data_IF_843101770099
#
_entry.id   IF_843101770099
#
_cell.length_a   1.000
_cell.length_b   1.000
_cell.length_c   1.000
_cell.angle_alpha   90.00
_cell.angle_beta   90.00
_cell.angle_gamma   90.00
#
_symmetry.space_group_name_H-M   'P 1'
#
loop_
_entity.id
_entity.type
_entity.pdbx_description
1 polymer ?
#
# COMPACT_ATOMS: atom_id res chain seq x y z
N UNK A 1 35.86 -7.87 7.53
CA UNK A 1 34.64 -8.92 6.63
C UNK A 1 34.32 -7.78 5.49
N UNK A 2 33.40 -6.97 6.00
CA UNK A 2 32.39 -6.01 5.33
C UNK A 2 32.87 -5.39 4.25
N UNK A 3 34.42 -4.32 4.64
CA UNK A 3 35.20 -3.18 3.94
C UNK A 3 36.06 -4.22 3.01
N UNK A 4 36.31 -5.16 3.02
CA UNK A 4 37.18 -6.06 1.99
C UNK A 4 36.25 -6.62 1.23
N UNK A 5 35.13 -7.07 1.41
CA UNK A 5 33.59 -7.35 0.43
C UNK A 5 33.52 -6.24 -0.60
N UNK A 6 33.08 -4.85 0.70
CA UNK A 6 33.22 -3.92 -0.78
C UNK A 6 33.80 -3.12 -1.66
N UNK A 7 35.43 -3.54 -1.04
CA UNK A 7 36.67 -3.50 -2.17
C UNK A 7 36.51 -4.30 -2.79
N UNK A 8 36.14 -5.67 -3.04
CA UNK A 8 35.88 -6.52 -4.07
C UNK A 8 34.86 -6.64 -4.77
N UNK A 9 33.42 -6.24 -4.36
CA UNK A 9 32.47 -5.48 -5.09
C UNK A 9 33.19 -4.42 -6.44
N UNK A 10 33.89 -3.16 -5.61
CA UNK A 10 34.48 -2.11 -6.55
C UNK A 10 35.44 -2.60 -7.51
N UNK A 11 36.11 -3.69 -6.99
CA UNK A 11 37.14 -4.07 -8.03
C UNK A 11 36.58 -5.09 -9.42
N UNK A 12 35.15 -5.77 -8.62
CA UNK A 12 34.88 -6.50 -9.83
C UNK A 12 34.36 -5.85 -10.95
N UNK A 13 33.23 -4.23 -10.78
CA UNK A 13 32.62 -3.46 -11.16
C UNK A 13 33.72 -2.75 -12.29
N UNK A 14 34.89 -2.65 -11.97
CA UNK A 14 35.92 -1.91 -13.02
C UNK A 14 36.52 -3.08 -13.93
N UNK A 15 36.35 -4.21 -13.75
CA UNK A 15 37.07 -5.17 -14.35
C UNK A 15 36.09 -6.17 -15.31
N UNK A 16 34.98 -6.38 -15.59
CA UNK A 16 33.93 -7.27 -16.32
C UNK A 16 34.05 -8.58 -15.55
N UNK A 17 34.76 -8.95 -14.33
CA UNK A 17 34.73 -9.88 -13.64
C UNK A 17 33.54 -10.76 -13.43
N UNK A 18 33.42 -11.99 -13.48
CA UNK A 18 32.56 -12.92 -13.11
C UNK A 18 31.56 -12.80 -11.87
N UNK A 19 30.58 -12.25 -11.69
CA UNK A 19 30.09 -12.45 -10.31
C UNK A 19 29.47 -13.72 -9.75
N UNK A 20 29.65 -14.45 -10.41
CA UNK A 20 29.89 -15.78 -9.53
C UNK A 20 30.67 -16.05 -8.47
N UNK A 21 32.13 -15.28 -8.85
CA UNK A 21 32.96 -15.58 -7.14
C UNK A 21 32.34 -15.07 -6.20
N UNK A 22 31.67 -13.65 -6.33
CA UNK A 22 31.36 -12.56 -5.51
C UNK A 22 30.43 -13.26 -4.84
N UNK A 23 29.44 -14.07 -5.92
CA UNK A 23 28.27 -14.78 -5.12
C UNK A 23 28.88 -15.78 -4.11
N UNK A 24 29.65 -16.62 -4.50
CA UNK A 24 30.19 -17.43 -3.87
C UNK A 24 30.87 -17.06 -2.61
N UNK A 25 31.74 -16.30 -2.30
CA UNK A 25 32.21 -15.68 -1.20
C UNK A 25 31.32 -14.84 -0.13
N UNK A 26 30.03 -15.03 -0.55
CA UNK A 26 28.84 -14.34 0.13
C UNK A 26 27.98 -15.53 0.60
N UNK A 27 27.93 -16.48 -0.19
CA UNK A 27 27.19 -17.94 0.42
C UNK A 27 28.60 -18.12 1.31
N UNK A 28 29.65 -18.54 1.48
CA UNK A 28 30.44 -18.76 2.57
C UNK A 28 30.55 -18.19 3.76
N UNK A 29 30.38 -16.92 3.46
CA UNK A 29 30.28 -16.13 4.93
C UNK A 29 28.87 -16.07 5.46
N UNK A 30 27.66 -16.33 4.81
CA UNK A 30 26.31 -16.07 5.14
C UNK A 30 26.62 -17.49 5.66
N UNK A 31 27.38 -18.58 5.49
CA UNK A 31 27.27 -19.74 6.32
C UNK A 31 27.35 -19.79 7.25
N UNK A 32 27.83 -18.53 8.10
CA UNK A 32 28.79 -18.46 9.35
C UNK A 32 27.73 -17.67 10.06
N UNK A 33 27.92 -17.94 11.53
CA UNK A 33 27.06 -17.39 12.33
C UNK A 33 27.48 -15.43 12.62
N UNK A 34 26.23 -14.56 12.19
CA UNK A 34 26.43 -13.46 11.76
C UNK A 34 26.00 -12.58 13.11
N UNK A 35 26.79 -11.59 13.85
CA UNK A 35 26.61 -11.02 14.71
C UNK A 35 25.60 -9.59 14.37
N UNK A 36 25.50 -9.18 13.16
CA UNK A 36 25.03 -8.44 12.41
C UNK A 36 23.99 -8.79 11.28
N UNK A 37 23.34 -7.95 10.70
CA UNK A 37 22.51 -7.98 9.31
C UNK A 37 23.95 -7.33 8.38
N UNK A 38 25.44 -6.74 8.53
CA UNK A 38 25.66 -5.93 7.50
C UNK A 38 26.15 -6.83 6.23
N UNK A 39 26.44 -8.04 6.49
CA UNK A 39 27.09 -8.99 5.37
C UNK A 39 26.04 -9.17 4.83
N UNK A 40 24.72 -9.91 5.00
CA UNK A 40 23.67 -10.44 4.86
C UNK A 40 22.71 -9.02 3.39
N UNK A 41 23.03 -8.08 4.07
CA UNK A 41 22.39 -7.00 3.58
C UNK A 41 22.92 -6.36 2.48
N UNK A 42 24.50 -6.22 2.37
CA UNK A 42 25.20 -5.90 1.51
C UNK A 42 25.35 -7.37 0.54
N UNK A 43 25.48 -8.26 0.56
CA UNK A 43 25.02 -9.52 -0.39
C UNK A 43 23.62 -9.39 -1.05
N UNK A 44 22.61 -8.99 -0.31
CA UNK A 44 21.71 -8.93 -0.41
C UNK A 44 21.44 -7.64 -1.82
N UNK A 45 22.33 -6.34 -1.82
CA UNK A 45 21.96 -5.19 -2.69
C UNK A 45 22.90 -5.42 -3.81
N UNK A 46 24.21 -6.29 -3.28
CA UNK A 46 24.83 -6.62 -4.63
C UNK A 46 24.19 -7.83 -5.44
N UNK A 47 23.11 -8.87 -5.38
CA UNK A 47 22.24 -9.62 -5.80
C UNK A 47 21.30 -8.47 -6.53
N UNK A 48 20.55 -7.86 -6.04
CA UNK A 48 19.80 -6.83 -6.93
C UNK A 48 20.40 -5.09 -7.83
N UNK A 49 21.63 -4.72 -8.01
CA UNK A 49 22.58 -4.34 -8.72
C UNK A 49 22.50 -5.55 -10.15
N UNK A 50 22.76 -6.62 -9.72
CA UNK A 50 22.92 -7.38 -10.48
C UNK A 50 21.57 -8.14 -11.24
N UNK A 51 20.48 -7.42 -10.94
CA UNK A 51 19.01 -8.03 -11.33
C UNK A 51 19.17 -9.71 -11.05
N UNK A 52 19.83 -10.36 -10.08
CA UNK A 52 19.61 -11.72 -9.26
C UNK A 52 18.11 -11.31 -8.30
N UNK A 53 17.11 -11.13 -8.81
CA UNK A 53 16.34 -11.05 -7.61
C UNK A 53 15.92 -12.25 -7.13
N UNK A 54 15.82 -13.88 -8.02
CA UNK A 54 15.25 -15.05 -6.92
C UNK A 54 16.54 -15.23 -5.91
N UNK A 55 17.63 -14.79 -6.07
CA UNK A 55 18.79 -15.08 -5.29
C UNK A 55 18.93 -14.15 -3.99
N UNK A 56 18.25 -12.59 -4.25
CA UNK A 56 18.12 -11.97 -3.47
C UNK A 56 17.33 -11.97 -2.34
N UNK A 57 16.08 -12.74 -2.59
CA UNK A 57 15.08 -12.69 -1.62
C UNK A 57 15.11 -13.98 -0.48
N UNK A 58 15.55 -15.03 -0.75
CA UNK A 58 16.61 -15.71 0.42
C UNK A 58 17.63 -14.98 1.36
N UNK A 59 18.07 -14.14 0.75
CA UNK A 59 19.38 -13.79 1.32
C UNK A 59 18.91 -12.46 2.09
N UNK A 60 17.70 -11.58 1.47
CA UNK A 60 16.76 -10.53 2.26
C UNK A 60 15.88 -11.34 3.64
N UNK A 61 15.34 -12.18 3.73
CA UNK A 61 14.59 -13.07 4.55
C UNK A 61 15.92 -12.91 5.65
N UNK A 62 17.13 -13.31 5.12
CA UNK A 62 17.87 -13.79 5.88
C UNK A 62 18.21 -12.49 7.08
N UNK A 63 18.55 -11.51 6.32
CA UNK A 63 18.50 -10.22 6.97
C UNK A 63 17.08 -9.85 8.01
N UNK A 64 16.35 -10.14 7.90
CA UNK A 64 15.01 -10.08 8.64
C UNK A 64 15.30 -11.14 9.83
N UNK A 65 15.27 -12.14 9.61
CA UNK A 65 16.12 -13.39 10.66
C UNK A 65 16.94 -12.49 11.73
N UNK A 66 17.91 -12.13 11.13
CA UNK A 66 19.24 -11.60 12.01
C UNK A 66 18.57 -10.07 12.86
N UNK A 67 18.05 -8.89 11.83
CA UNK A 67 17.23 -7.92 12.32
C UNK A 67 15.84 -7.26 11.98
N UNK A 68 15.50 -7.54 12.63
CA UNK A 68 13.89 -7.70 12.43
C UNK A 68 13.01 -6.27 11.82
N UNK A 69 13.65 -5.38 12.42
CA UNK A 69 13.82 -4.27 12.07
C UNK A 69 14.48 -3.68 11.07
N UNK A 70 14.69 -4.30 10.35
CA UNK A 70 15.50 -4.02 9.07
C UNK A 70 14.34 -3.42 7.68
N UNK A 71 13.41 -2.15 8.02
CA UNK A 71 12.71 -1.27 7.10
C UNK A 71 13.28 -1.75 5.50
N UNK A 72 14.72 -1.21 5.03
CA UNK A 72 14.89 -1.35 3.85
C UNK A 72 14.91 -3.00 3.52
N UNK A 73 14.77 -3.89 4.10
CA UNK A 73 15.11 -5.23 3.08
C UNK A 73 13.72 -5.71 3.49
N UNK A 74 12.51 -5.63 4.06
CA UNK A 74 11.46 -5.96 4.50
C UNK A 74 10.62 -4.76 3.36
N UNK A 75 10.59 -3.84 2.69
CA UNK A 75 10.21 -3.33 1.71
C UNK A 75 10.57 -3.75 0.41
N UNK A 76 11.73 -4.33 0.51
CA UNK A 76 12.23 -5.16 -1.05
C UNK A 76 11.24 -5.85 -1.11
N UNK A 77 11.26 -7.13 -0.28
CA UNK A 77 10.26 -7.91 -0.28
C UNK A 77 9.14 -7.88 -0.85
N UNK A 78 8.56 -6.74 -0.04
CA UNK A 78 7.41 -6.35 -0.08
C UNK A 78 7.10 -5.85 -1.65
N UNK A 79 7.75 -5.06 -1.94
CA UNK A 79 7.97 -5.09 -3.43
C UNK A 79 7.71 -6.28 -4.53
N UNK A 80 8.53 -6.68 -4.27
CA UNK A 80 8.86 -8.49 -4.92
C UNK A 80 7.04 -9.01 -5.02
N UNK A 81 6.48 -9.37 -3.97
CA UNK A 81 5.62 -9.54 -3.40
C UNK A 81 4.33 -8.87 -4.12
N UNK A 82 4.16 -7.51 -3.88
CA UNK A 82 2.76 -7.19 -5.24
C UNK A 82 3.57 -7.28 -6.49
N UNK A 83 4.74 -6.79 -6.85
CA UNK A 83 4.81 -7.33 -8.68
C UNK A 83 4.54 -8.55 -8.82
N UNK A 84 4.54 -9.19 -7.95
CA UNK A 84 3.67 -10.97 -8.45
C UNK A 84 2.25 -11.39 -7.83
N UNK A 85 1.94 -9.90 -7.40
CA UNK A 85 0.10 -10.18 -6.97
C UNK A 85 -0.05 -11.23 -5.88
N UNK A 86 0.97 -11.21 -4.86
CA UNK A 86 1.43 -12.70 -4.20
C UNK A 86 1.00 -12.02 -2.59
N UNK A 87 -0.80 -11.93 -2.29
CA UNK A 87 -1.42 -11.53 -1.57
C UNK A 87 -1.16 -12.18 -0.39
N UNK A 88 -0.53 -13.23 -0.32
CA UNK A 88 0.19 -14.32 0.95
C UNK A 88 1.17 -13.71 1.64
N UNK A 89 1.97 -14.15 0.45
CA UNK A 89 3.36 -13.41 0.74
C UNK A 89 3.61 -11.94 1.58
N UNK A 90 2.66 -10.87 0.72
CA UNK A 90 2.29 -8.84 1.19
C UNK A 90 1.92 -9.72 2.83
N UNK A 91 0.81 -10.49 3.34
CA UNK A 91 0.33 -10.85 4.53
C UNK A 91 1.58 -11.18 5.14
N UNK A 92 2.50 -12.30 4.89
CA UNK A 92 3.50 -12.61 5.45
C UNK A 92 5.14 -11.88 6.21
N UNK A 93 4.90 -10.61 5.03
CA UNK A 93 5.51 -9.61 5.45
C UNK A 93 5.43 -8.76 5.56
N UNK A 94 4.05 -8.14 5.92
CA UNK A 94 3.73 -7.09 6.71
C UNK A 94 3.24 -7.38 8.02
N UNK A 95 2.28 -8.37 8.59
CA UNK A 95 2.04 -8.32 9.70
C UNK A 95 3.09 -8.75 10.67
N UNK A 96 4.02 -9.41 10.80
CA UNK A 96 5.23 -8.94 11.64
C UNK A 96 5.72 -7.74 11.83
N UNK A 97 5.45 -6.97 10.47
CA UNK A 97 6.36 -5.75 10.29
C UNK A 97 5.87 -4.88 11.67
N UNK A 98 4.54 -4.54 12.06
CA UNK A 98 3.90 -3.88 12.72
C UNK A 98 4.39 -4.46 14.44
N UNK A 99 4.83 -5.16 14.96
CA UNK A 99 5.39 -5.74 15.74
C UNK A 99 6.59 -4.92 16.24
N UNK A 100 7.13 -4.75 15.29
CA UNK A 100 8.66 -4.37 15.53
C UNK A 100 9.04 -3.01 14.94
N UNK A 101 8.06 -2.68 14.26
CA UNK A 101 8.00 -1.40 13.62
C UNK A 101 6.47 -0.53 13.49
N UNK A 102 5.62 0.01 15.09
CA UNK A 102 4.69 -0.53 15.19
C UNK A 102 4.02 1.32 14.82
N UNK A 103 5.08 2.29 14.24
CA UNK A 103 4.63 3.17 13.45
C UNK A 103 4.75 3.48 11.93
N UNK A 104 5.23 2.37 11.44
CA UNK A 104 5.82 2.17 9.92
C UNK A 104 4.22 2.17 9.56
N UNK A 105 3.46 2.65 9.11
CA UNK A 105 1.83 2.97 8.58
C UNK A 105 1.84 1.97 7.15
N UNK A 106 2.75 2.10 6.50
CA UNK A 106 2.96 1.16 5.53
C UNK A 106 2.74 0.08 5.31
N UNK A 107 3.07 -0.66 6.57
CA UNK A 107 2.90 -2.03 6.67
C UNK A 107 1.51 -2.96 7.03
N UNK A 108 0.85 -1.73 7.63
CA UNK A 108 -0.56 -1.70 7.92
C UNK A 108 -1.15 -1.96 6.55
N UNK A 109 -1.16 -0.44 5.52
CA UNK A 109 -1.67 -0.30 4.43
C UNK A 109 -1.48 -1.49 3.52
N UNK A 110 -0.64 -2.21 3.41
CA UNK A 110 -0.38 -3.01 2.27
C UNK A 110 -1.36 -4.83 2.76
N UNK A 111 -0.87 -4.48 4.11
CA UNK A 111 -1.79 -5.73 5.10
C UNK A 111 -2.76 -5.49 4.90
N UNK A 112 -3.74 -4.45 5.34
CA UNK A 112 -4.83 -4.42 5.20
C UNK A 112 -5.70 -4.31 4.07
N UNK A 113 -4.84 -3.67 2.50
CA UNK A 113 -5.14 -4.39 1.16
C UNK A 113 -5.31 -5.94 0.54
N UNK A 114 -4.01 -6.13 1.02
CA UNK A 114 -4.54 -7.63 0.61
C UNK A 114 -5.18 -8.32 1.24
N UNK A 115 -5.45 -8.27 2.72
CA UNK A 115 -7.10 -8.79 3.01
C UNK A 115 -8.31 -8.49 2.55
N UNK A 116 -8.05 -7.08 1.74
CA UNK A 116 -9.47 -6.48 1.06
C UNK A 116 -9.36 -7.11 0.18
N UNK A 117 -8.54 -7.11 -0.83
CA UNK A 117 -8.27 -7.68 -2.46
C UNK A 117 -8.37 -10.13 -2.04
N UNK A 118 -8.35 -10.17 -1.27
CA UNK A 118 -8.84 -11.78 -0.81
C UNK A 118 -9.99 -11.85 -0.17
N UNK A 119 -11.03 -11.00 -0.06
CA UNK A 119 -12.42 -10.61 0.41
C UNK A 119 -12.75 -11.16 2.17
N UNK A 120 -11.79 -10.47 2.47
CA UNK A 120 -11.44 -11.03 4.14
C UNK A 120 -11.61 -9.65 4.64
N UNK A 121 -12.75 -9.46 4.91
CA UNK A 121 -13.25 -7.91 5.03
C UNK A 121 -13.21 -7.69 6.69
N UNK A 122 -13.51 -8.34 7.35
CA UNK A 122 -12.91 -8.35 8.57
C UNK A 122 -11.96 -8.09 9.37
N UNK A 123 -10.82 -8.86 8.75
CA UNK A 123 -9.29 -9.05 8.85
C UNK A 123 -9.20 -8.07 8.35
N UNK A 124 -8.90 -7.21 7.08
CA UNK A 124 -9.14 -5.91 6.62
C UNK A 124 -9.20 -4.46 7.76
N UNK A 125 -10.03 -4.87 8.41
CA UNK A 125 -10.94 -3.46 9.02
C UNK A 125 -10.62 -3.79 10.26
N UNK A 126 -9.79 -4.68 11.03
CA UNK A 126 -9.05 -4.53 12.18
C UNK A 126 -7.98 -4.40 12.19
N UNK A 127 -6.94 -4.75 10.61
CA UNK A 127 -5.59 -4.16 10.29
C UNK A 127 -5.67 -2.63 10.08
N UNK A 128 -7.18 -2.16 9.16
CA UNK A 128 -6.78 -0.47 9.25
C UNK A 128 -7.37 -0.06 10.48
N UNK A 129 -8.46 -0.21 11.63
CA UNK A 129 -8.35 0.31 12.71
C UNK A 129 -7.12 0.03 13.63
N UNK A 130 -6.32 -0.85 13.58
CA UNK A 130 -5.16 -0.97 14.23
C UNK A 130 -4.10 0.20 14.09
N UNK A 131 -3.72 0.35 11.98
CA UNK A 131 -3.07 0.80 11.44
C UNK A 131 -3.48 2.80 12.02
N UNK A 132 -4.43 3.43 11.93
CA UNK A 132 -5.27 4.20 12.25
C UNK A 132 -5.02 4.83 14.04
N UNK A 133 -5.13 3.95 14.51
CA UNK A 133 -4.53 4.25 16.21
C UNK A 133 -3.19 4.52 16.14
N UNK A 134 -2.00 4.40 15.49
CA UNK A 134 -0.44 4.46 15.20
C UNK A 134 -0.42 6.01 14.46
N UNK A 135 -1.72 6.40 13.90
CA UNK A 135 -1.51 8.14 13.20
C UNK A 135 -0.75 9.06 14.26
N UNK A 136 -0.13 9.55 14.17
CA UNK A 136 0.44 11.03 14.49
C UNK A 136 0.74 11.99 13.72
N UNK A 137 1.55 12.73 14.11
CA UNK A 137 1.23 14.33 13.50
C UNK A 137 2.53 14.09 12.14
N UNK A 138 3.33 13.64 12.32
CA UNK A 138 4.18 13.52 11.25
C UNK A 138 3.77 12.08 10.04
N UNK A 139 2.68 11.82 10.55
CA UNK A 139 1.77 10.37 9.55
C UNK A 139 1.44 11.28 8.19
N UNK A 140 1.95 10.61 7.05
CA UNK A 140 1.67 10.56 5.40
C UNK A 140 0.06 10.64 5.61
N UNK A 141 -0.13 12.01 5.22
CA UNK A 141 -1.71 12.29 5.02
C UNK A 141 -2.59 11.96 4.12
N UNK A 142 -1.64 11.05 3.19
CA UNK A 142 -2.12 10.74 2.30
C UNK A 142 -2.47 9.54 2.27
N UNK A 143 -1.82 8.32 2.98
CA UNK A 143 -2.01 7.30 3.07
C UNK A 143 -3.26 7.22 4.51
N UNK A 144 -3.12 8.17 5.77
CA UNK A 144 -4.18 8.13 6.41
C UNK A 144 -5.48 8.42 6.15
N UNK A 145 -5.40 9.38 4.82
CA UNK A 145 -6.50 9.26 4.08
C UNK A 145 -7.19 8.05 3.22
N UNK A 146 -6.56 7.70 2.62
CA UNK A 146 -6.54 5.93 2.28
C UNK A 146 -6.86 5.04 3.27
N UNK A 147 -6.31 5.07 4.38
CA UNK A 147 -7.13 3.78 5.44
C UNK A 147 -8.25 4.10 5.76
N UNK A 148 -8.81 5.55 6.08
CA UNK A 148 -10.05 6.07 6.40
C UNK A 148 -11.00 5.95 5.55
N UNK A 149 -10.46 6.08 3.69
CA UNK A 149 -11.52 5.44 2.48
C UNK A 149 -11.76 4.42 2.27
N UNK A 150 -10.57 3.37 2.67
CA UNK A 150 -11.09 1.87 2.43
C UNK A 150 -11.82 1.75 3.97
N UNK A 151 -11.67 1.91 4.78
CA UNK A 151 -12.34 1.63 6.27
C UNK A 151 -14.26 1.82 5.65
N UNK A 152 -14.15 2.89 5.16
CA UNK A 152 -16.08 3.39 4.29
C UNK A 152 -16.34 2.31 4.15
N UNK A 153 -15.48 1.63 2.96
CA UNK A 153 -15.98 1.35 1.40
C UNK A 153 -16.39 -0.02 2.33
N UNK A 154 -15.32 -0.46 3.44
CA UNK A 154 -15.90 -1.87 4.69
C UNK A 154 -17.01 -1.75 5.07
N UNK A 155 -17.09 -0.50 6.05
CA UNK A 155 -18.14 -0.19 6.65
C UNK A 155 -19.73 -0.38 5.80
N UNK A 156 -19.40 0.33 4.52
CA UNK A 156 -20.28 0.09 3.67
C UNK A 156 -21.23 -1.13 2.98
N UNK A 157 -19.89 -2.04 2.96
CA UNK A 157 -20.12 -2.99 2.35
C UNK A 157 -20.92 -4.45 3.75
N UNK A 158 -20.40 -3.63 5.14
CA UNK A 158 -21.15 -4.50 6.36
C UNK A 158 -22.48 -3.85 6.71
N UNK A 159 -22.92 -2.94 5.93
CA UNK A 159 -24.24 -2.22 5.66
C UNK A 159 -23.79 -1.22 7.23
N UNK A 160 -22.99 -0.67 7.89
CA UNK A 160 -22.74 -0.04 8.98
C UNK A 160 -22.81 1.34 8.01
N UNK A 161 -23.73 2.09 8.15
CA UNK A 161 -23.92 3.32 6.78
C UNK A 161 -22.88 4.71 7.81
N UNK A 162 -23.48 4.78 8.84
CA UNK A 162 -22.81 5.65 9.50
C UNK A 162 -21.37 5.93 10.29
N UNK A 163 -20.98 4.69 10.11
CA UNK A 163 -19.39 4.22 10.38
C UNK A 163 -18.69 4.72 8.97
N UNK A 164 -19.37 4.19 8.59
CA UNK A 164 -18.81 4.30 6.49
C UNK A 164 -18.84 5.59 6.15
N UNK A 165 -20.08 6.43 6.54
CA UNK A 165 -19.73 8.07 6.28
C UNK A 165 -18.72 8.99 7.54
N UNK A 166 -18.67 8.41 8.36
CA UNK A 166 -17.70 8.56 9.36
C UNK A 166 -16.53 8.82 9.14
N UNK A 167 -16.01 7.36 8.68
CA UNK A 167 -14.72 7.32 7.82
C UNK A 167 -14.32 8.08 6.35
N UNK A 168 -15.54 8.14 5.90
CA UNK A 168 -15.04 8.89 4.90
C UNK A 168 -15.15 10.73 5.17
N UNK A 169 -15.75 11.21 5.94
CA UNK A 169 -15.43 12.57 6.58
C UNK A 169 -14.48 12.71 7.08
N UNK A 170 -13.89 11.13 7.41
CA UNK A 170 -12.46 11.39 8.45
C UNK A 170 -11.61 11.92 6.71
N UNK A 171 -11.47 10.62 5.95
CA UNK A 171 -10.50 10.50 5.41
C UNK A 171 -10.44 11.83 4.25
N UNK A 172 -11.45 12.57 4.39
CA UNK A 172 -11.59 14.26 3.68
C UNK A 172 -11.07 15.24 4.62
N UNK A 173 -10.80 14.94 5.99
CA UNK A 173 -10.27 15.86 6.93
C UNK A 173 -8.84 15.77 6.12
N UNK A 174 -7.93 14.96 5.61
CA UNK A 174 -6.45 14.07 5.79
C UNK A 174 -6.22 14.65 4.26
N UNK A 175 -7.49 14.86 3.35
CA UNK A 175 -7.18 14.46 2.38
C UNK A 175 -8.56 15.06 1.23
N UNK A 176 -8.85 15.86 1.12
CA UNK A 176 -10.06 17.18 0.90
C UNK A 176 -10.30 16.28 -0.76
N UNK A 177 -9.05 16.72 -0.99
CA UNK A 177 -9.10 15.64 -3.04
C UNK A 177 -8.49 15.04 -2.79
N UNK A 178 -9.31 13.44 -1.81
CA UNK A 178 -9.52 12.49 -2.17
C UNK A 178 -10.31 11.92 -3.18
N UNK A 179 -10.43 11.65 -4.42
CA UNK A 179 -10.91 11.52 -5.76
C UNK A 179 -11.81 10.27 -5.18
N UNK A 180 -11.24 9.61 -4.79
CA UNK A 180 -12.14 8.26 -4.52
C UNK A 180 -12.70 8.02 -3.53
N UNK A 181 -12.33 8.68 -2.24
CA UNK A 181 -13.26 8.74 -1.07
C UNK A 181 -14.50 9.47 -1.53
N UNK A 182 -14.18 10.61 -2.19
CA UNK A 182 -14.99 11.71 -2.99
C UNK A 182 -16.43 10.77 -3.54
N UNK A 183 -15.89 10.03 -4.79
CA UNK A 183 -16.71 9.05 -5.86
C UNK A 183 -17.67 8.14 -4.64
N UNK A 184 -17.00 6.77 -3.71
CA UNK A 184 -17.82 6.64 -3.33
C UNK A 184 -18.99 7.28 -1.98
N UNK A 185 -18.06 8.14 -1.39
CA UNK A 185 -19.15 9.03 -0.49
C UNK A 185 -20.13 9.20 -1.55
N UNK A 186 -20.15 9.89 -2.20
CA UNK A 186 -21.27 10.47 -3.15
C UNK A 186 -22.00 10.12 -3.88
N UNK A 187 -21.30 8.74 -3.90
CA UNK A 187 -22.25 7.19 -4.96
C UNK A 187 -23.16 6.76 -3.66
N UNK A 188 -22.66 6.17 -2.29
CA UNK A 188 -23.66 5.77 -1.51
C UNK A 188 -24.89 6.56 -0.69
N UNK A 189 -24.28 8.01 -0.67
CA UNK A 189 -25.46 8.91 -0.37
C UNK A 189 -26.22 9.16 -1.34
N UNK A 190 -25.87 8.80 -2.60
CA UNK A 190 -26.66 8.76 -3.82
C UNK A 190 -28.10 7.49 -3.58
N UNK A 191 -27.41 6.66 -3.63
CA UNK A 191 -28.15 5.08 -3.73
C UNK A 191 -29.38 5.31 -2.50
N UNK A 192 -28.63 6.11 -0.96
CA UNK A 192 -29.63 6.21 -0.32
C UNK A 192 -31.10 7.24 0.03
N UNK A 193 -30.52 8.25 -1.21
CA UNK A 193 -31.31 9.22 -1.70
C UNK A 193 -31.40 9.91 0.24
N UNK A 194 -29.85 10.41 0.62
CA UNK A 194 -29.64 11.14 1.53
C UNK A 194 -28.45 11.86 1.38
N UNK A 195 -28.66 13.61 1.54
CA UNK A 195 -28.19 14.67 1.27
C UNK A 195 -27.43 14.86 -0.05
N UNK A 196 -28.14 14.44 -1.43
CA UNK A 196 -28.21 14.78 -2.88
C UNK A 196 -27.18 16.19 -2.38
N UNK A 197 -27.35 16.78 -2.17
CA UNK A 197 -26.77 18.27 -3.10
C UNK A 197 -25.17 18.26 -2.15
N UNK A 198 -24.63 17.56 -1.08
CA UNK A 198 -23.56 17.14 -0.79
C UNK A 198 -22.83 15.75 -1.85
N UNK A 199 -23.23 15.22 -2.13
CA UNK A 199 -23.26 14.19 -3.20
C UNK A 199 -23.27 14.72 -4.41
N UNK A 200 -23.63 15.68 -5.57
CA UNK A 200 -23.93 16.53 -6.18
C UNK A 200 -22.69 17.28 -6.14
N UNK A 201 -22.14 17.98 -5.24
CA UNK A 201 -20.82 18.69 -5.28
C UNK A 201 -19.77 17.63 -5.11
N UNK A 202 -19.71 16.94 -4.48
CA UNK A 202 -18.28 16.05 -4.34
C UNK A 202 -18.32 15.49 -5.41
N UNK A 203 -19.21 14.25 -6.39
CA UNK A 203 -19.01 13.83 -7.44
C UNK A 203 -18.80 14.81 -8.39
N UNK A 204 -19.07 16.57 -8.27
CA UNK A 204 -18.33 17.35 -9.85
C UNK A 204 -16.98 16.83 -9.52
N UNK A 205 -16.75 17.26 -8.02
CA UNK A 205 -15.52 17.42 -7.96
C UNK A 205 -14.32 16.07 -8.73
N UNK A 206 -15.11 15.23 -8.64
CA UNK A 206 -14.10 14.06 -9.29
C UNK A 206 -14.08 13.88 -10.69
N UNK A 207 -15.36 14.08 -11.26
CA UNK A 207 -15.52 14.57 -12.63
C UNK A 207 -14.71 15.77 -13.60
N UNK A 208 -14.40 16.83 -12.39
CA UNK A 208 -13.58 18.29 -12.62
C UNK A 208 -12.48 17.76 -12.72
N UNK A 209 -11.67 16.61 -12.04
CA UNK A 209 -10.41 16.05 -11.51
C UNK A 209 -10.22 15.26 -13.27
N UNK A 210 -11.06 14.73 -13.46
CA UNK A 210 -11.08 13.30 -14.27
C UNK A 210 -12.08 13.52 -15.42
N UNK A 211 -11.66 14.29 -16.15
CA UNK A 211 -13.53 14.28 -17.53
C UNK A 211 -13.87 13.60 -17.80
N UNK A 212 -12.43 12.52 -18.48
CA UNK A 212 -12.52 11.30 -19.20
C UNK A 212 -12.98 9.84 -17.93
N UNK A 213 -13.29 10.06 -16.90
CA UNK A 213 -12.84 8.70 -16.50
C UNK A 213 -15.04 8.06 -16.19
N UNK A 214 -14.96 7.65 -17.01
CA UNK A 214 -16.53 6.88 -17.21
C UNK A 214 -16.62 6.45 -15.68
N UNK A 215 -16.41 6.17 -14.55
CA UNK A 215 -16.53 5.79 -13.27
C UNK A 215 -17.74 6.89 -13.11
N UNK A 216 -16.52 8.15 -12.71
CA UNK A 216 -16.66 9.15 -11.97
C UNK A 216 -17.75 10.10 -13.21
N UNK A 217 -17.88 9.82 -14.31
CA UNK A 217 -18.88 10.28 -15.07
C UNK A 217 -20.44 9.70 -14.53
N UNK A 218 -20.57 8.58 -14.64
CA UNK A 218 -21.55 7.58 -14.42
C UNK A 218 -22.12 8.10 -12.91
N UNK A 219 -21.34 7.97 -11.68
CA UNK A 219 -22.00 8.21 -10.56
C UNK A 219 -22.30 9.81 -10.62
N UNK A 220 -21.50 10.58 -11.21
CA UNK A 220 -22.35 12.29 -10.94
C UNK A 220 -23.92 12.16 -11.81
N UNK A 221 -23.85 11.37 -13.36
CA UNK A 221 -24.96 11.84 -14.26
C UNK A 221 -25.68 10.67 -12.99
N UNK A 222 -25.62 9.71 -12.41
CA UNK A 222 -26.73 8.93 -11.41
C UNK A 222 -27.25 10.20 -10.42
N UNK A 223 -26.32 10.72 -9.49
CA UNK A 223 -26.98 11.94 -8.70
C UNK A 223 -28.18 13.13 -9.45
N UNK A 224 -27.32 13.47 -10.47
CA UNK A 224 -28.24 14.70 -11.51
C UNK A 224 -29.54 13.96 -11.51
N UNK A 225 -28.81 12.69 -11.86
CA UNK A 225 -30.76 11.53 -12.23
C UNK A 225 -31.74 11.39 -10.90
N UNK A 226 -30.86 11.46 -9.93
CA UNK A 226 -31.92 10.95 -8.46
C UNK A 226 -31.83 12.82 -8.22
N UNK A 227 -31.60 13.75 -8.69
CA UNK A 227 -32.30 14.87 -8.51
C UNK A 227 -33.43 15.63 -9.29
N UNK A 228 -33.61 14.47 -10.07
CA UNK A 228 -34.56 15.14 -11.17
C UNK A 228 -34.14 16.32 -11.94
N UNK A 229 -32.66 16.17 -12.67
CA UNK A 229 -31.89 16.86 -13.86
C UNK A 229 -31.74 16.03 -14.44
N UNK A 230 -32.65 15.68 -15.49
CA UNK A 230 -32.62 14.72 -16.15
C UNK A 230 -31.69 14.93 -17.47
N UNK A 231 -32.11 16.60 -17.90
CA UNK A 231 -31.14 16.81 -19.25
C UNK A 231 -30.28 17.17 -19.19
N UNK A 232 -29.65 17.33 -17.99
CA UNK A 232 -27.88 17.57 -17.28
C UNK A 232 -27.09 15.95 -17.01
N UNK A 233 -27.77 15.17 -16.20
CA UNK A 233 -27.21 13.63 -16.74
C UNK A 233 -27.22 12.86 -17.92
N UNK A 234 -27.91 13.15 -18.38
CA UNK A 234 -27.72 12.76 -20.10
C UNK A 234 -26.86 13.17 -20.93
N UNK A 235 -26.13 14.58 -20.41
CA UNK A 235 -24.85 15.21 -20.77
C UNK A 235 -23.51 14.20 -20.68
N UNK A 236 -23.80 13.33 -19.46
CA UNK A 236 -22.49 12.31 -19.04
C UNK A 236 -22.67 11.38 -19.52
N UNK A 237 -24.07 10.67 -19.67
CA UNK A 237 -24.13 9.66 -19.72
C UNK A 237 -24.07 8.85 -21.68
N UNK A 238 -23.91 10.28 -22.58
CA UNK A 238 -23.60 9.64 -24.07
C UNK A 238 -22.01 10.13 -24.35
#
# INVERSE_FOLDING_TARGET
>A
KLNIMRQLIMRSERGDRDSTKIVGLFDSMLAQEQENADVAMLAAQYLLSKRMDEQAKPVLWKVLEIDPENKPARLQLLSFAISKEDLDEVIRICSPAVEYMPEALEFYYYWGVAHYQKDQHDEALEVFKKGVRQVGADSDKNMVSDFYSIMGDLYHTKKMNAEAYAAYDSALVYKPDNIGALNNYAYYLSVEKKNLDKAEEMSYKTVKAEPTNNTYLDTYAWILFEKGKYAEARIYID
#
